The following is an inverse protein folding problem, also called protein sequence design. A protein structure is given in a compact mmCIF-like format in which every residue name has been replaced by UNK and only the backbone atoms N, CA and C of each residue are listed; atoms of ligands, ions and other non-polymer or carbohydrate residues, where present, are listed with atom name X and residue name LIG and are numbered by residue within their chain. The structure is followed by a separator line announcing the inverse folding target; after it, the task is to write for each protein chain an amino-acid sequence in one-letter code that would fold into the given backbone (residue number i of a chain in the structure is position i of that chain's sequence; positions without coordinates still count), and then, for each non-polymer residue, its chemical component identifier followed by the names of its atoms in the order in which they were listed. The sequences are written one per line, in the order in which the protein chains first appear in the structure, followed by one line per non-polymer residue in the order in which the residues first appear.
data_IF_121643077446
#
_entry.id   IF_121643077446
#
_cell.length_a   1.000
_cell.length_b   1.000
_cell.length_c   1.000
_cell.angle_alpha   90.00
_cell.angle_beta   90.00
_cell.angle_gamma   90.00
#
_symmetry.space_group_name_H-M   'P 1'
#
loop_
_entity.id
_entity.type
_entity.pdbx_description
1 polymer ?
#
# COMPACT_ATOMS: atom_id res chain seq x y z
N UNK A 1 -49.19 2.09 -10.47
CA UNK A 1 -48.54 2.07 -9.32
C UNK A 1 -47.75 0.48 -9.63
N UNK A 2 -46.45 0.80 -9.60
CA UNK A 2 -45.72 -0.15 -8.64
C UNK A 2 -43.87 0.39 -8.59
N UNK A 3 -43.64 1.08 -7.65
CA UNK A 3 -42.13 1.68 -7.60
C UNK A 3 -41.29 0.35 -7.75
N UNK A 4 -40.36 0.12 -8.22
CA UNK A 4 -38.57 -0.42 -8.24
C UNK A 4 -37.45 0.54 -7.93
N UNK A 5 -37.32 0.71 -6.50
CA UNK A 5 -36.28 1.19 -5.80
C UNK A 5 -35.10 0.01 -6.01
N UNK A 6 -34.03 0.15 -6.58
CA UNK A 6 -33.09 -0.44 -6.71
C UNK A 6 -31.69 0.15 -5.69
N UNK A 7 -32.43 -0.39 -4.61
CA UNK A 7 -31.17 -0.45 -3.03
C UNK A 7 -30.45 -1.39 -3.58
N UNK A 8 -29.16 -1.37 -4.45
CA UNK A 8 -28.60 -2.72 -4.53
C UNK A 8 -27.18 -2.16 -3.47
N UNK A 9 -27.61 -2.35 -2.28
CA UNK A 9 -26.61 -3.25 -1.14
C UNK A 9 -25.31 -3.50 -1.66
N UNK A 10 -24.42 -2.43 -1.46
CA UNK A 10 -23.20 -3.37 -1.34
C UNK A 10 -22.73 -4.43 -0.01
N UNK A 11 -22.83 -5.50 -0.81
CA UNK A 11 -22.08 -6.72 0.38
C UNK A 11 -20.84 -7.33 -0.31
N UNK A 12 -19.70 -6.87 0.00
CA UNK A 12 -18.48 -7.36 -0.26
C UNK A 12 -18.64 -8.48 0.83
N UNK A 13 -19.65 -9.79 0.75
CA UNK A 13 -19.34 -10.93 1.26
C UNK A 13 -17.79 -11.88 0.90
N UNK A 14 -17.02 -11.76 1.59
CA UNK A 14 -16.14 -13.20 1.77
C UNK A 14 -17.12 -13.61 2.80
N UNK A 15 -17.49 -14.67 2.39
CA UNK A 15 -18.48 -15.69 3.16
C UNK A 15 -17.53 -16.89 3.01
N UNK A 16 -16.52 -17.29 4.11
CA UNK A 16 -16.16 -18.14 4.50
C UNK A 16 -16.95 -18.86 5.17
N UNK A 17 -17.59 -19.55 5.38
CA UNK A 17 -18.81 -20.72 5.91
C UNK A 17 -17.96 -20.85 7.20
N UNK A 18 -17.41 -20.30 8.48
CA UNK A 18 -17.05 -20.66 9.37
C UNK A 18 -17.09 -21.41 10.22
N UNK A 19 -18.69 -22.46 9.83
CA UNK A 19 -19.67 -23.37 10.73
C UNK A 19 -19.38 -24.12 9.97
N UNK A 20 -19.31 -25.57 10.11
CA UNK A 20 -19.62 -26.92 9.14
C UNK A 20 -19.99 -28.12 10.00
N UNK A 21 -21.01 -28.94 10.60
CA UNK A 21 -21.09 -29.76 10.98
C UNK A 21 -20.83 -30.98 10.13
N UNK A 22 -20.58 -31.93 10.82
CA UNK A 22 -20.53 -33.18 9.39
C UNK A 22 -21.86 -34.49 10.12
N UNK A 23 -22.87 -34.46 8.30
CA UNK A 23 -23.31 -35.50 9.14
C UNK A 23 -22.85 -37.02 8.30
N UNK A 24 -22.97 -37.96 8.96
CA UNK A 24 -22.69 -39.31 8.63
C UNK A 24 -23.53 -40.26 8.38
N UNK A 25 -24.21 -40.87 7.45
CA UNK A 25 -25.12 -41.53 6.90
C UNK A 25 -24.61 -43.09 7.19
N UNK A 26 -25.72 -44.31 7.29
CA UNK A 26 -25.07 -45.40 7.47
C UNK A 26 -24.61 -46.51 6.51
N UNK A 27 -24.98 -45.71 5.01
CA UNK A 27 -23.91 -45.94 3.59
C UNK A 27 -22.91 -45.71 4.03
N UNK A 28 -22.11 -44.72 4.77
CA UNK A 28 -21.01 -44.55 5.14
C UNK A 28 -20.71 -43.42 4.24
N UNK A 29 -21.24 -42.28 3.71
CA UNK A 29 -21.53 -41.12 3.06
C UNK A 29 -21.46 -40.02 4.05
N UNK A 30 -20.49 -39.19 3.64
CA UNK A 30 -20.78 -38.00 4.65
C UNK A 30 -21.12 -36.48 3.94
N UNK A 31 -21.81 -35.55 4.61
CA UNK A 31 -21.91 -34.61 4.24
C UNK A 31 -21.78 -33.70 5.16
N UNK A 32 -20.78 -32.49 4.43
CA UNK A 32 -20.46 -31.21 5.61
C UNK A 32 -20.79 -29.98 5.16
N UNK A 33 -21.87 -29.74 6.19
CA UNK A 33 -22.80 -28.01 5.97
C UNK A 33 -23.35 -28.14 7.26
N UNK A 34 -24.21 -27.29 7.57
CA UNK A 34 -24.78 -26.92 8.75
C UNK A 34 -26.55 -27.31 8.79
N UNK A 35 -26.64 -27.66 10.30
CA UNK A 35 -28.64 -28.32 10.18
C UNK A 35 -29.00 -27.28 10.74
N UNK A 36 -29.62 -26.60 9.40
CA UNK A 36 -31.00 -25.85 9.67
C UNK A 36 -31.85 -25.74 10.56
N UNK A 37 -32.31 -26.88 10.61
CA UNK A 37 -33.85 -27.26 11.35
C UNK A 37 -33.71 -28.75 11.88
N UNK A 38 -34.57 -29.13 12.60
CA UNK A 38 -34.63 -30.82 13.29
C UNK A 38 -36.26 -30.43 13.13
N UNK A 39 -36.43 -31.62 12.33
CA UNK A 39 -38.09 -32.12 12.58
C UNK A 39 -38.21 -33.70 13.46
N UNK A 40 -39.54 -34.19 13.62
CA UNK A 40 -39.73 -35.70 13.98
C UNK A 40 -39.01 -36.56 13.16
N UNK A 41 -38.97 -35.98 11.91
CA UNK A 41 -38.32 -37.61 11.52
C UNK A 41 -37.10 -37.34 10.25
N UNK A 42 -36.86 -35.94 10.20
CA UNK A 42 -35.96 -35.82 9.32
C UNK A 42 -34.57 -34.57 9.67
N UNK A 43 -33.43 -34.38 9.42
CA UNK A 43 -32.90 -32.74 9.21
C UNK A 43 -32.88 -31.49 8.21
N UNK A 44 -33.05 -30.84 7.82
CA UNK A 44 -32.76 -29.84 6.91
C UNK A 44 -31.48 -29.55 7.22
N UNK A 45 -30.31 -30.02 5.98
CA UNK A 45 -28.86 -29.80 6.21
C UNK A 45 -28.46 -28.71 5.25
N UNK A 46 -28.12 -27.32 5.94
CA UNK A 46 -27.55 -26.77 4.61
C UNK A 46 -25.90 -27.76 3.86
N UNK A 47 -25.78 -27.63 2.41
CA UNK A 47 -24.17 -27.75 2.01
C UNK A 47 -24.42 -26.98 0.45
N UNK A 48 -22.93 -26.71 1.16
CA UNK A 48 -21.81 -25.71 0.06
C UNK A 48 -21.79 -26.44 -1.29
N UNK A 49 -22.28 -26.32 -1.90
CA UNK A 49 -22.36 -26.80 -3.47
C UNK A 49 -20.70 -26.39 -4.34
N UNK A 50 -20.88 -24.78 -3.68
CA UNK A 50 -19.61 -24.27 -4.33
C UNK A 50 -19.73 -23.02 -3.30
N UNK A 51 -17.84 -22.28 -3.60
CA UNK A 51 -18.03 -21.17 -2.53
C UNK A 51 -18.89 -20.21 -2.59
N UNK A 52 -20.07 -20.16 -3.42
CA UNK A 52 -21.34 -19.13 -3.38
C UNK A 52 -22.72 -19.44 -3.89
N UNK A 53 -22.86 -21.10 -4.00
CA UNK A 53 -23.93 -22.23 -4.12
C UNK A 53 -24.27 -22.92 -2.83
N UNK A 54 -25.61 -22.19 -1.99
CA UNK A 54 -25.98 -23.02 -0.90
C UNK A 54 -26.49 -24.02 -1.67
N UNK A 55 -26.98 -25.33 -1.07
CA UNK A 55 -28.16 -26.11 -0.98
C UNK A 55 -28.44 -26.79 0.28
N UNK A 56 -29.58 -27.37 0.09
CA UNK A 56 -30.52 -27.55 1.17
C UNK A 56 -31.16 -29.11 1.12
N UNK A 57 -30.22 -30.09 1.31
CA UNK A 57 -30.51 -31.26 1.73
C UNK A 57 -31.29 -31.88 2.94
N UNK A 58 -32.42 -32.64 2.76
CA UNK A 58 -33.60 -32.94 3.56
C UNK A 58 -32.75 -34.72 4.13
N UNK A 59 -32.33 -34.72 5.13
CA UNK A 59 -31.94 -36.22 5.61
C UNK A 59 -32.82 -36.91 6.79
N UNK A 60 -33.11 -38.44 5.84
CA UNK A 60 -34.09 -38.62 7.28
C UNK A 60 -33.45 -39.09 8.47
N UNK A 61 -34.08 -38.99 9.52
CA UNK A 61 -33.00 -39.35 10.70
C UNK A 61 -32.72 -40.93 10.34
N UNK A 62 -33.78 -41.97 10.05
CA UNK A 62 -33.07 -43.21 9.69
C UNK A 62 -32.05 -43.61 9.64
N UNK A 63 -31.67 -42.50 8.26
CA UNK A 63 -30.37 -42.60 7.40
C UNK A 63 -28.72 -42.20 8.21
N UNK A 64 -29.12 -41.42 9.22
CA UNK A 64 -27.95 -40.55 10.30
C UNK A 64 -27.56 -41.61 11.07
N UNK A 65 -26.20 -42.01 10.93
CA UNK A 65 -25.62 -42.71 11.46
C UNK A 65 -24.57 -42.29 12.73
N UNK A 66 -24.00 -41.03 12.79
CA UNK A 66 -23.96 -40.07 13.54
C UNK A 66 -23.79 -38.78 13.13
N UNK A 67 -24.04 -37.63 13.70
CA UNK A 67 -23.69 -35.87 13.34
C UNK A 67 -22.64 -35.52 14.08
N UNK A 68 -21.98 -35.37 13.42
CA UNK A 68 -20.48 -34.75 14.09
C UNK A 68 -20.35 -33.08 14.23
N UNK A 69 -20.72 -32.56 14.93
CA UNK A 69 -20.61 -31.35 15.74
C UNK A 69 -19.03 -30.82 15.25
N UNK A 70 -19.09 -30.07 15.25
CA UNK A 70 -17.58 -28.52 14.92
C UNK A 70 -17.58 -28.71 16.24
N UNK A 71 -16.22 -28.57 16.61
CA UNK A 71 -15.79 -28.47 17.76
C UNK A 71 -15.44 -26.91 17.89
N UNK A 72 -15.47 -26.56 18.98
CA UNK A 72 -15.63 -25.17 19.36
C UNK A 72 -13.89 -24.59 19.56
N UNK A 73 -13.37 -25.80 19.31
CA UNK A 73 -11.83 -25.44 19.38
C UNK A 73 -11.47 -25.33 17.33
N UNK A 74 -11.96 -26.09 16.82
CA UNK A 74 -12.34 -26.38 15.35
C UNK A 74 -12.02 -24.94 14.81
N UNK A 75 -13.87 -23.91 15.57
CA UNK A 75 -14.34 -22.88 14.81
C UNK A 75 -13.42 -21.55 16.01
N UNK A 76 -12.95 -21.95 16.69
CA UNK A 76 -12.01 -21.06 16.90
C UNK A 76 -10.95 -20.80 16.57
N UNK A 77 -10.23 -21.99 16.25
CA UNK A 77 -9.23 -22.20 14.86
C UNK A 77 -9.25 -21.72 13.60
N UNK A 78 -10.80 -21.80 12.75
CA UNK A 78 -11.00 -21.09 11.62
C UNK A 78 -10.70 -19.69 11.79
N UNK A 79 -11.38 -18.98 13.12
CA UNK A 79 -11.56 -17.50 13.34
C UNK A 79 -9.95 -17.10 13.15
N UNK A 80 -8.93 -17.91 13.93
CA UNK A 80 -7.53 -17.57 14.04
C UNK A 80 -6.79 -17.27 12.69
N UNK A 81 -7.24 -18.64 11.93
CA UNK A 81 -6.53 -18.68 10.61
C UNK A 81 -6.83 -17.94 9.78
N UNK A 82 -8.33 -16.84 9.74
CA UNK A 82 -8.50 -15.81 9.11
C UNK A 82 -8.33 -14.34 9.21
N UNK A 83 -7.07 -14.40 10.21
CA UNK A 83 -6.29 -13.53 10.85
C UNK A 83 -5.37 -12.98 10.27
N UNK A 84 -4.76 -14.13 8.60
CA UNK A 84 -3.62 -14.15 8.06
C UNK A 84 -4.12 -14.16 6.64
N UNK A 85 -3.76 -14.17 5.41
CA UNK A 85 -2.11 -12.64 5.42
C UNK A 85 -3.33 -11.82 6.46
N UNK A 86 -2.94 -10.46 6.35
CA UNK A 86 -2.73 -8.88 7.12
C UNK A 86 -2.76 -8.23 5.35
N UNK A 87 -3.83 -7.48 5.17
CA UNK A 87 -3.66 -7.01 3.96
C UNK A 87 -2.72 -6.19 3.90
N UNK A 88 -1.91 -5.15 2.65
CA UNK A 88 -0.88 -4.43 2.72
C UNK A 88 -1.27 -3.50 3.68
N UNK A 89 -0.17 -2.28 3.58
CA UNK A 89 -0.49 -0.86 4.25
C UNK A 89 -1.76 -0.59 5.30
N UNK A 90 -1.98 -1.79 6.32
CA UNK A 90 -2.68 -1.73 7.35
C UNK A 90 -1.86 -0.92 8.56
N UNK A 91 -2.35 -0.12 9.20
CA UNK A 91 -1.80 0.87 10.35
C UNK A 91 -1.58 -0.31 11.10
N UNK A 92 -1.09 0.10 12.14
CA UNK A 92 -0.60 -0.57 13.62
C UNK A 92 -2.15 -1.04 14.34
N UNK A 93 -2.77 -0.34 14.43
CA UNK A 93 -3.73 -0.23 15.26
C UNK A 93 -4.34 -1.68 14.47
N UNK A 94 -4.32 -2.33 13.53
CA UNK A 94 -5.04 -3.02 12.84
C UNK A 94 -4.40 -4.84 13.71
N UNK A 95 -4.14 -4.53 14.42
CA UNK A 95 -3.26 -5.30 14.70
C UNK A 95 -3.78 -6.50 16.47
N UNK A 96 -3.59 -5.37 17.39
CA UNK A 96 -3.88 -6.05 18.92
C UNK A 96 -4.86 -6.72 18.97
N UNK A 97 -6.15 -6.59 18.35
CA UNK A 97 -7.25 -7.54 18.67
C UNK A 97 -7.10 -8.97 17.93
N UNK A 98 -6.14 -8.88 16.82
CA UNK A 98 -5.74 -10.24 15.67
C UNK A 98 -4.28 -11.00 16.63
N UNK A 99 -3.93 -10.12 17.29
CA UNK A 99 -2.81 -10.83 18.32
C UNK A 99 -3.93 -11.43 19.83
N UNK A 100 -4.70 -10.60 20.16
CA UNK A 100 -5.13 -10.90 21.40
C UNK A 100 -5.94 -12.25 21.44
N UNK A 101 -6.94 -12.44 19.90
CA UNK A 101 -7.44 -13.32 19.43
C UNK A 101 -6.82 -14.66 19.83
N UNK A 102 -5.71 -14.40 18.96
CA UNK A 102 -4.80 -15.73 18.59
C UNK A 102 -4.12 -16.50 20.25
N UNK A 103 -3.59 -14.88 21.54
CA UNK A 103 -2.79 -15.69 22.03
C UNK A 103 -4.39 -16.33 23.07
N UNK A 104 -5.59 -15.70 22.64
CA UNK A 104 -6.59 -16.82 23.80
C UNK A 104 -6.71 -18.02 23.23
N UNK A 105 -6.92 -18.50 22.16
CA UNK A 105 -6.89 -19.54 21.28
C UNK A 105 -5.88 -20.37 22.04
N UNK A 106 -4.90 -20.52 22.42
CA UNK A 106 -3.70 -21.02 23.06
C UNK A 106 -3.83 -21.04 24.25
N UNK A 107 -4.15 -20.17 25.17
CA UNK A 107 -4.46 -20.17 26.54
C UNK A 107 -5.71 -21.14 26.90
N UNK A 108 -6.65 -20.92 25.89
CA UNK A 108 -8.30 -21.76 25.86
C UNK A 108 -8.03 -23.36 25.85
N UNK A 109 -6.92 -23.77 24.87
CA UNK A 109 -6.51 -24.93 24.16
C UNK A 109 -5.49 -25.35 24.56
N UNK A 110 -5.04 -25.34 25.46
CA UNK A 110 -2.88 -25.76 24.76
C UNK A 110 -2.73 -27.06 24.80
N UNK A 111 -3.56 -27.89 24.92
CA UNK A 111 -3.07 -29.10 24.46
C UNK A 111 -3.62 -29.59 22.87
N UNK A 112 -4.26 -28.49 21.99
CA UNK A 112 -4.70 -28.28 20.76
C UNK A 112 -3.89 -29.04 19.89
N UNK A 113 -4.38 -29.81 18.39
CA UNK A 113 -3.32 -29.87 17.40
C UNK A 113 -2.83 -28.89 16.81
N UNK A 114 -3.89 -28.06 17.12
CA UNK A 114 -3.45 -26.45 16.02
C UNK A 114 -2.42 -25.49 16.30
N UNK A 115 -2.27 -25.85 17.50
CA UNK A 115 -1.18 -24.97 18.33
C UNK A 115 0.35 -24.37 18.05
N UNK A 116 0.71 -25.55 16.62
CA UNK A 116 1.66 -25.42 15.74
C UNK A 116 1.58 -24.18 14.81
N UNK A 117 0.66 -24.22 13.94
CA UNK A 117 0.09 -23.56 13.10
C UNK A 117 -0.78 -22.23 13.69
N UNK A 118 -1.10 -22.10 14.86
CA UNK A 118 -1.44 -20.77 15.68
C UNK A 118 -0.71 -20.25 15.88
N UNK A 119 0.83 -20.87 16.71
CA UNK A 119 1.63 -20.02 17.18
C UNK A 119 2.74 -19.24 15.75
N UNK A 120 2.66 -20.10 14.59
CA UNK A 120 3.16 -19.49 13.41
C UNK A 120 2.02 -18.38 13.09
N UNK A 121 0.79 -18.18 13.34
CA UNK A 121 0.12 -17.27 12.92
C UNK A 121 0.09 -15.72 13.85
N UNK A 122 1.20 -16.30 15.09
CA UNK A 122 0.69 -15.39 16.26
C UNK A 122 2.65 -14.58 15.83
N UNK A 123 3.34 -15.61 15.74
CA UNK A 123 4.58 -14.75 15.04
C UNK A 123 4.99 -14.03 14.11
N UNK A 124 3.28 -14.38 13.26
CA UNK A 124 3.41 -13.67 11.68
C UNK A 124 3.33 -12.10 12.64
N UNK A 125 2.20 -12.11 13.41
CA UNK A 125 0.76 -11.19 13.69
C UNK A 125 1.75 -10.09 14.27
N UNK A 126 2.68 -10.50 15.07
CA UNK A 126 3.86 -10.00 16.00
C UNK A 126 4.77 -9.37 15.42
N UNK A 127 5.43 -9.87 14.01
CA UNK A 127 6.58 -9.62 13.66
C UNK A 127 6.24 -8.35 12.55
N UNK A 128 4.76 -8.70 12.10
CA UNK A 128 4.33 -7.62 11.08
C UNK A 128 4.24 -6.43 12.21
N UNK A 129 3.62 -6.45 13.33
CA UNK A 129 3.10 -5.26 14.39
C UNK A 129 4.61 -4.61 14.97
N UNK A 130 5.68 -5.23 14.55
CA UNK A 130 7.04 -4.81 15.39
C UNK A 130 7.59 -4.21 14.31
N UNK A 131 7.16 -4.43 13.12
CA UNK A 131 7.92 -3.66 12.17
C UNK A 131 7.00 -2.16 11.93
N UNK A 132 5.75 -2.61 12.06
CA UNK A 132 4.99 -1.17 11.82
C UNK A 132 4.94 -0.58 12.40
N UNK A 133 4.80 -0.64 13.80
CA UNK A 133 5.41 -0.04 14.82
C UNK A 133 6.63 1.07 15.23
N UNK A 134 7.31 0.19 14.41
CA UNK A 134 8.70 0.66 14.38
C UNK A 134 8.72 1.85 13.12
N UNK A 135 7.84 1.99 12.41
CA UNK A 135 7.95 3.21 11.18
C UNK A 135 7.72 2.20 10.19
N UNK A 136 8.15 0.91 9.74
CA UNK A 136 8.41 0.33 8.66
C UNK A 136 6.74 0.01 8.02
N UNK A 137 6.78 -1.03 7.19
CA UNK A 137 5.40 -1.28 6.24
C UNK A 137 5.56 -2.67 5.95
N UNK A 138 4.16 -3.35 6.03
CA UNK A 138 3.61 -4.27 4.82
C UNK A 138 3.34 -3.78 3.42
N UNK A 139 4.23 -4.18 2.62
CA UNK A 139 3.69 -3.78 0.82
C UNK A 139 3.90 -4.83 0.08
N UNK A 140 3.60 -5.58 -0.55
CA UNK A 140 3.36 -6.72 -1.71
C UNK A 140 3.69 -8.25 -0.85
N UNK A 141 2.95 -8.08 0.41
CA UNK A 141 3.40 -9.31 1.11
C UNK A 141 4.41 -9.33 1.70
N UNK A 142 5.48 -8.46 1.61
CA UNK A 142 6.62 -8.13 2.65
C UNK A 142 7.02 -7.46 3.25
N UNK A 143 7.55 -7.58 4.14
CA UNK A 143 7.59 -6.50 5.51
C UNK A 143 8.99 -5.52 5.15
N UNK A 144 8.79 -4.13 4.85
CA UNK A 144 9.98 -3.35 4.51
C UNK A 144 10.39 -2.77 6.02
N UNK A 145 11.40 -2.75 6.63
CA UNK A 145 11.98 -2.26 7.57
C UNK A 145 11.75 -0.33 7.55
N UNK A 146 11.76 0.45 8.58
CA UNK A 146 11.83 1.76 8.15
C UNK A 146 12.94 2.04 7.80
N UNK A 147 14.17 1.80 7.79
CA UNK A 147 15.74 2.30 7.07
C UNK A 147 15.42 1.69 5.88
N UNK A 148 14.77 0.82 5.33
CA UNK A 148 14.60 0.73 4.03
C UNK A 148 13.36 0.90 3.70
N UNK A 149 12.45 1.56 3.94
CA UNK A 149 11.45 2.22 3.53
C UNK A 149 11.82 3.74 3.34
N UNK A 150 12.26 4.28 4.20
CA UNK A 150 13.05 5.72 3.53
C UNK A 150 14.19 5.33 2.51
N UNK A 151 15.22 4.12 2.45
CA UNK A 151 16.12 4.72 1.44
C UNK A 151 15.42 3.91 0.02
N UNK A 152 13.88 3.82 -0.11
CA UNK A 152 13.09 3.04 -1.12
C UNK A 152 12.17 4.06 -1.34
N UNK A 153 11.85 5.35 -0.70
CA UNK A 153 10.56 5.87 -0.10
C UNK A 153 10.29 5.89 -1.77
N UNK A 154 11.62 6.86 -2.80
CA UNK A 154 11.01 6.53 -4.28
C UNK A 154 9.83 5.86 -4.73
N UNK A 155 10.43 4.63 -4.44
CA UNK A 155 9.86 3.27 -5.71
C UNK A 155 8.69 2.82 -4.41
N UNK A 156 8.61 3.03 -3.27
CA UNK A 156 7.44 3.00 -2.61
C UNK A 156 6.24 3.59 -2.55
N UNK A 157 6.92 5.09 -2.96
CA UNK A 157 5.31 5.60 -3.37
C UNK A 157 4.67 5.90 -4.37
N UNK A 158 5.49 5.45 -5.06
CA UNK A 158 5.46 4.93 -6.92
C UNK A 158 4.39 3.59 -6.88
N UNK A 159 4.97 2.56 -6.13
CA UNK A 159 4.20 1.52 -5.73
C UNK A 159 2.83 1.36 -5.18
N UNK A 160 2.35 2.28 -4.34
CA UNK A 160 1.39 2.53 -3.78
C UNK A 160 0.58 3.51 -4.79
N UNK A 161 0.66 4.23 -5.57
CA UNK A 161 0.06 4.65 -6.52
C UNK A 161 -0.53 3.48 -7.71
N UNK A 162 0.46 2.72 -7.78
CA UNK A 162 0.44 1.42 -9.12
C UNK A 162 -0.50 0.81 -8.41
N UNK A 163 -1.13 0.41 -7.04
CA UNK A 163 -2.29 -0.49 -6.41
C UNK A 163 -3.26 0.17 -6.12
N UNK A 164 -3.15 1.85 -5.99
CA UNK A 164 -4.72 2.52 -5.72
C UNK A 164 -4.89 2.11 -7.61
N UNK A 165 -4.63 2.37 -8.52
CA UNK A 165 -4.70 2.42 -10.13
C UNK A 165 -5.37 1.21 -10.48
N UNK A 166 -4.94 -0.12 -9.42
CA UNK A 166 -4.98 -1.56 -9.65
C UNK A 166 -6.60 -1.36 -8.94
N UNK A 167 -6.76 -0.85 -7.58
CA UNK A 167 -8.04 -1.30 -7.47
C UNK A 167 -9.04 -0.27 -7.81
N UNK A 168 -8.60 1.25 -8.11
CA UNK A 168 -9.63 1.50 -8.48
C UNK A 168 -10.34 1.37 -10.25
N UNK A 169 -9.46 0.28 -10.87
CA UNK A 169 -10.11 0.05 -12.11
C UNK A 169 -10.77 -1.32 -11.81
N UNK A 170 -10.50 -2.21 -10.65
CA UNK A 170 -11.03 -3.49 -10.26
C UNK A 170 -12.42 -2.88 -10.05
N UNK A 171 -13.13 -2.01 -8.95
CA UNK A 171 -14.03 -1.06 -9.06
C UNK A 171 -14.60 -0.43 -10.16
N UNK A 172 -14.23 0.16 -11.62
CA UNK A 172 -14.54 0.89 -12.26
C UNK A 172 -14.39 1.89 -12.17
N UNK A 173 -14.17 2.73 -11.16
CA UNK A 173 -14.08 3.79 -10.65
C UNK A 173 -12.59 4.38 -11.40
N UNK A 174 -12.78 4.63 -12.76
CA UNK A 174 -11.62 4.72 -13.43
C UNK A 174 -11.25 6.43 -13.36
N UNK A 175 -11.85 7.39 -13.64
CA UNK A 175 -11.41 9.25 -13.26
C UNK A 175 -10.93 8.81 -12.00
N UNK A 176 -10.65 8.03 -10.64
CA UNK A 176 -10.14 8.14 -9.60
C UNK A 176 -8.35 7.09 -9.76
N UNK A 177 -8.42 6.08 -10.76
CA UNK A 177 -7.07 5.51 -11.06
C UNK A 177 -6.81 6.62 -12.25
N UNK A 178 -7.48 7.33 -13.07
CA UNK A 178 -6.77 7.82 -13.81
C UNK A 178 -5.82 9.69 -13.42
N UNK A 179 -6.33 10.25 -12.17
CA UNK A 179 -5.84 10.94 -11.40
C UNK A 179 -4.78 10.32 -10.69
N UNK A 180 -4.52 9.16 -10.10
CA UNK A 180 -3.41 8.42 -9.60
C UNK A 180 -2.42 8.30 -10.90
N UNK A 181 -3.29 7.53 -11.70
CA UNK A 181 -1.72 7.53 -12.90
C UNK A 181 -1.08 8.75 -13.04
N UNK A 182 -1.72 9.99 -13.38
CA UNK A 182 -0.95 11.56 -13.47
C UNK A 182 -0.48 11.86 -12.74
N UNK A 183 -0.46 11.41 -11.28
CA UNK A 183 0.51 11.42 -10.28
C UNK A 183 1.55 10.82 -11.03
N UNK A 184 1.41 9.32 -11.25
CA UNK A 184 2.37 8.40 -11.38
C UNK A 184 3.30 8.98 -12.56
N UNK A 185 2.59 9.60 -13.27
CA UNK A 185 3.18 10.21 -14.86
C UNK A 185 4.14 11.65 -14.36
N UNK A 186 4.21 12.04 -13.70
CA UNK A 186 4.73 13.94 -13.02
C UNK A 186 5.86 13.62 -12.31
N UNK A 187 5.11 12.57 -11.44
CA UNK A 187 6.04 12.56 -10.18
C UNK A 187 7.15 11.34 -9.65
N UNK A 188 6.70 10.35 -11.20
CA UNK A 188 7.39 9.13 -10.61
C UNK A 188 7.59 8.06 -12.22
N UNK A 189 7.73 9.00 -13.14
CA UNK A 189 8.01 8.57 -14.15
C UNK A 189 9.23 7.59 -14.85
N UNK A 190 10.14 8.11 -13.30
CA UNK A 190 11.43 7.44 -13.69
C UNK A 190 11.11 5.49 -12.52
N UNK A 191 9.83 5.16 -12.45
CA UNK A 191 10.12 4.34 -11.50
C UNK A 191 9.86 3.47 -12.40
N UNK A 192 9.85 1.77 -11.70
CA UNK A 192 9.21 0.49 -12.45
C UNK A 192 7.91 0.82 -12.00
N UNK A 193 7.18 1.14 -11.26
CA UNK A 193 6.07 1.48 -11.08
C UNK A 193 5.33 1.83 -12.07
N UNK A 194 5.90 3.23 -12.61
CA UNK A 194 5.40 3.73 -14.03
C UNK A 194 5.45 2.93 -15.44
N UNK A 195 6.65 2.46 -15.41
CA UNK A 195 6.76 1.41 -16.25
C UNK A 195 5.59 0.11 -16.39
N UNK A 196 5.18 -0.25 -15.34
CA UNK A 196 4.09 -1.34 -15.08
C UNK A 196 2.94 -0.82 -15.54
N UNK A 197 2.29 0.42 -14.48
CA UNK A 197 1.66 1.29 -14.92
C UNK A 197 0.70 1.46 -16.21
N UNK A 198 1.37 1.57 -17.26
CA UNK A 198 1.80 2.26 -18.84
C UNK A 198 0.45 1.17 -19.56
N UNK A 199 0.55 -0.49 -19.07
CA UNK A 199 -0.94 -1.17 -20.29
C UNK A 199 -1.81 -1.08 -19.39
N UNK A 200 -1.76 -0.79 -18.01
CA UNK A 200 -3.19 -1.12 -17.08
C UNK A 200 -3.59 0.38 -17.51
N UNK A 201 -2.69 1.51 -17.15
CA UNK A 201 -3.72 2.93 -18.17
C UNK A 201 -4.26 3.04 -19.21
N UNK A 202 -3.44 2.39 -19.94
CA UNK A 202 -3.98 2.13 -21.93
C UNK A 202 -5.02 1.29 -21.84
N UNK A 203 -5.57 -0.16 -20.86
CA UNK A 203 -6.52 -0.62 -20.51
C UNK A 203 -7.84 0.63 -19.94
N UNK A 204 -7.52 1.23 -19.29
CA UNK A 204 -8.45 1.99 -18.56
C UNK A 204 -8.89 3.00 -19.21
N UNK A 205 -8.11 3.87 -19.98
CA UNK A 205 -8.24 4.66 -21.06
C UNK A 205 -9.16 4.49 -21.86
N UNK A 206 -9.16 2.80 -22.91
CA UNK A 206 -9.92 2.69 -24.12
C UNK A 206 -11.06 2.82 -23.04
N UNK A 207 -11.39 1.65 -21.65
CA UNK A 207 -12.43 1.05 -21.62
C UNK A 207 -13.33 2.39 -21.69
N UNK A 208 -12.82 3.16 -20.63
CA UNK A 208 -13.56 4.66 -20.17
C UNK A 208 -13.75 5.66 -21.11
N UNK A 209 -13.27 5.45 -22.19
CA UNK A 209 -13.60 5.87 -23.82
C UNK A 209 -14.86 5.60 -24.13
N UNK A 210 -15.46 4.23 -23.98
CA UNK A 210 -16.60 3.54 -24.59
C UNK A 210 -17.58 3.86 -23.30
N UNK A 211 -17.14 4.17 -22.33
CA UNK A 211 -18.19 4.23 -21.31
C UNK A 211 -18.75 5.76 -21.55
N UNK A 212 -17.71 6.57 -22.15
CA UNK A 212 -18.20 8.58 -22.14
C UNK A 212 -18.81 8.58 -23.14
N UNK A 213 -18.74 7.95 -24.60
CA UNK A 213 -19.19 7.75 -25.44
C UNK A 213 -20.47 7.05 -25.50
N UNK A 214 -20.56 5.96 -25.01
CA UNK A 214 -22.22 5.41 -24.73
C UNK A 214 -22.76 6.93 -23.61
N UNK A 215 -22.25 7.20 -23.10
CA UNK A 215 -22.45 8.46 -21.80
C UNK A 215 -23.11 9.79 -23.20
N UNK A 216 -22.45 9.67 -23.90
CA UNK A 216 -22.55 10.93 -24.73
C UNK A 216 -23.91 10.47 -25.74
N UNK A 217 -23.76 9.43 -26.29
CA UNK A 217 -24.98 9.15 -27.35
C UNK A 217 -25.96 8.62 -26.64
N UNK A 218 -26.46 8.62 -25.60
CA UNK A 218 -27.11 8.41 -24.78
C UNK A 218 -27.95 9.38 -23.89
N UNK A 219 -27.05 10.18 -24.01
CA UNK A 219 -27.73 11.50 -23.10
C UNK A 219 -29.14 12.45 -23.54
N UNK A 220 -29.61 12.69 -24.66
CA UNK A 220 -30.82 12.88 -24.91
C UNK A 220 -31.31 12.22 -24.98
N UNK A 221 -31.73 11.24 -24.72
CA UNK A 221 -32.64 9.86 -24.64
C UNK A 221 -33.08 10.05 -22.58
N UNK A 222 -31.74 9.87 -21.92
CA UNK A 222 -31.84 9.88 -20.28
C UNK A 222 -31.99 11.16 -20.04
N UNK A 223 -32.00 12.51 -20.90
CA UNK A 223 -32.58 13.78 -20.15
C UNK A 223 -34.54 13.60 -20.35
N UNK A 224 -34.67 13.04 -22.04
CA UNK A 224 -36.18 12.68 -22.10
C UNK A 224 -36.93 11.95 -21.34
N UNK A 225 -36.24 11.15 -20.59
CA UNK A 225 -36.94 10.08 -19.65
C UNK A 225 -36.77 10.54 -18.11
N UNK A 226 -35.99 11.62 -17.97
CA UNK A 226 -36.01 12.21 -16.53
C UNK A 226 -37.06 12.98 -16.72
N UNK A 227 -37.31 13.65 -17.62
CA UNK A 227 -38.01 14.87 -17.84
C UNK A 227 -39.68 13.90 -17.60
N UNK A 228 -40.02 13.22 -18.68
CA UNK A 228 -41.00 12.52 -18.68
C UNK A 228 -41.43 11.78 -17.41
N UNK A 229 -40.68 11.18 -16.70
CA UNK A 229 -40.59 10.41 -15.26
C UNK A 229 -41.12 12.01 -13.94
N UNK A 230 -40.39 13.02 -14.62
CA UNK A 230 -40.79 14.17 -13.22
C UNK A 230 -42.39 14.51 -13.71
N UNK A 231 -42.70 14.73 -15.10
CA UNK A 231 -43.81 15.22 -15.32
C UNK A 231 -44.42 13.87 -14.79
N UNK A 232 -44.66 12.56 -14.52
CA UNK A 232 -45.70 11.90 -14.04
C UNK A 232 -45.96 11.40 -12.81
N UNK A 233 -44.48 12.48 -11.73
CA UNK A 233 -44.46 12.94 -10.42
C UNK A 233 -46.05 13.48 -9.60
N UNK A 234 -46.36 13.24 -8.80
CA UNK A 234 -47.19 13.89 -7.70
C UNK A 234 -46.89 15.64 -7.57
N UNK A 235 -47.61 15.97 -7.51
CA UNK A 235 -46.70 18.20 -7.34
C UNK A 235 -46.08 17.66 -6.16
N UNK A 236 -46.02 17.10 -4.62
CA UNK A 236 -45.33 17.20 -3.65
C UNK A 236 -44.08 16.41 -3.78
N UNK A 237 -43.90 15.28 -4.73
CA UNK A 237 -42.50 14.13 -4.80
C UNK A 237 -41.68 15.05 -6.37
N UNK A 238 -42.59 15.44 -6.80
CA UNK A 238 -41.99 16.42 -7.80
C UNK A 238 -41.02 17.28 -7.37
N UNK A 239 -41.19 18.40 -6.23
CA UNK A 239 -40.69 19.39 -5.85
C UNK A 239 -39.95 18.94 -5.07
N UNK A 240 -39.99 17.86 -4.36
CA UNK A 240 -38.69 17.11 -3.32
C UNK A 240 -37.50 16.93 -4.56
N UNK A 241 -38.11 16.26 -5.37
CA UNK A 241 -37.28 15.41 -6.49
C UNK A 241 -36.34 17.21 -6.98
N UNK A 242 -37.10 18.15 -7.52
CA UNK A 242 -36.58 19.35 -8.02
C UNK A 242 -35.38 19.77 -7.05
N UNK A 243 -35.99 20.02 -6.16
CA UNK A 243 -34.50 20.22 -5.04
C UNK A 243 -33.64 19.53 -4.57
N UNK A 244 -33.71 18.43 -4.59
CA UNK A 244 -32.78 17.48 -4.54
C UNK A 244 -31.71 17.42 -5.78
N UNK A 245 -32.65 17.51 -6.80
CA UNK A 245 -31.36 17.48 -8.24
C UNK A 245 -30.84 18.83 -8.15
N UNK A 246 -31.47 20.15 -8.00
CA UNK A 246 -30.63 21.33 -7.70
C UNK A 246 -29.56 21.52 -6.67
N UNK A 247 -30.01 20.74 -5.71
CA UNK A 247 -28.70 20.63 -4.38
C UNK A 247 -27.53 19.77 -4.77
N UNK A 248 -28.04 18.48 -6.13
CA UNK A 248 -27.06 17.76 -6.60
C UNK A 248 -26.32 18.64 -7.53
N UNK A 249 -26.71 19.36 -7.89
CA UNK A 249 -26.02 20.01 -9.30
C UNK A 249 -25.21 20.80 -8.87
N UNK A 250 -25.74 21.87 -7.83
CA UNK A 250 -25.29 22.44 -6.77
C UNK A 250 -23.65 22.10 -6.28
N UNK A 251 -23.91 21.00 -5.55
CA UNK A 251 -22.63 20.15 -5.30
C UNK A 251 -21.53 19.86 -6.46
N UNK A 252 -22.12 19.56 -7.39
CA UNK A 252 -21.31 18.76 -8.82
C UNK A 252 -20.21 20.12 -9.27
N UNK A 253 -21.62 21.12 -9.66
CA UNK A 253 -20.82 22.15 -9.81
C UNK A 253 -19.61 22.89 -8.84
N UNK A 254 -19.92 22.89 -7.89
CA UNK A 254 -19.08 23.65 -6.94
C UNK A 254 -18.04 22.51 -6.91
N UNK A 255 -17.96 21.01 -7.33
CA UNK A 255 -16.60 20.22 -6.91
C UNK A 255 -15.89 20.35 -8.69
N UNK A 256 -16.30 20.35 -9.63
CA UNK A 256 -16.04 20.56 -10.93
C UNK A 256 -14.98 21.82 -10.64
N UNK A 257 -15.30 23.30 -10.17
CA UNK A 257 -14.53 24.63 -10.29
C UNK A 257 -13.56 24.06 -8.83
N UNK A 258 -13.67 23.44 -8.14
CA UNK A 258 -12.27 22.98 -6.98
C UNK A 258 -11.51 22.21 -8.13
N UNK A 259 -11.97 21.22 -8.80
CA UNK A 259 -11.37 20.19 -9.60
C UNK A 259 -10.43 21.08 -10.64
N UNK A 260 -11.18 22.19 -12.00
CA UNK A 260 -10.27 23.39 -12.40
C UNK A 260 -9.78 23.71 -11.71
N UNK A 261 -9.79 24.68 -10.66
CA UNK A 261 -8.98 25.26 -10.22
C UNK A 261 -7.84 24.89 -9.90
N UNK A 262 -7.42 23.31 -9.67
CA UNK A 262 -6.27 22.80 -9.51
C UNK A 262 -5.52 22.10 -10.78
N UNK A 263 -4.51 22.86 -11.46
CA UNK A 263 -3.76 22.51 -12.22
C UNK A 263 -3.48 21.36 -12.69
N UNK A 264 -3.37 20.48 -11.48
CA UNK A 264 -2.74 18.76 -12.10
C UNK A 264 -4.17 17.90 -11.94
N UNK A 265 -5.26 17.97 -12.19
CA UNK A 265 -6.41 17.37 -12.13
C UNK A 265 -6.63 17.41 -13.95
N UNK A 266 -6.31 16.55 -14.44
CA UNK A 266 -6.72 16.79 -16.31
C UNK A 266 -7.91 15.97 -16.03
N UNK A 267 -8.28 14.50 -15.26
CA UNK A 267 -9.90 13.99 -15.59
C UNK A 267 -10.35 14.73 -14.28
N UNK A 268 -11.92 15.30 -14.78
CA UNK A 268 -12.39 15.97 -14.52
C UNK A 268 -14.03 14.55 -13.60
N UNK A 269 -14.21 14.83 -12.87
CA UNK A 269 -15.55 14.04 -12.42
C UNK A 269 -16.89 14.53 -13.22
N UNK A 270 -17.36 13.26 -13.12
CA UNK A 270 -18.25 12.89 -14.12
C UNK A 270 -19.97 12.63 -13.61
N UNK A 271 -20.68 13.81 -13.87
CA UNK A 271 -22.14 13.28 -14.04
C UNK A 271 -22.67 12.99 -15.10
N UNK A 272 -23.49 12.10 -15.07
CA UNK A 272 -23.84 11.74 -16.23
C UNK A 272 -25.25 11.92 -17.31
N UNK A 273 -25.06 13.26 -16.51
CA UNK A 273 -26.31 14.30 -17.50
C UNK A 273 -25.33 16.15 -17.80
N UNK A 274 -24.36 15.81 -17.24
CA UNK A 274 -23.37 17.40 -17.84
C UNK A 274 -22.43 16.91 -18.97
N UNK A 275 -23.44 17.24 -20.01
CA UNK A 275 -22.29 16.84 -21.27
C UNK A 275 -20.97 17.75 -21.25
N UNK A 276 -20.49 19.02 -20.38
CA UNK A 276 -19.31 19.36 -20.72
C UNK A 276 -18.16 18.15 -20.32
N UNK A 277 -18.27 17.71 -18.55
CA UNK A 277 -17.50 17.01 -18.44
C UNK A 277 -17.01 15.81 -19.20
N UNK A 278 -18.27 15.13 -19.70
CA UNK A 278 -18.23 13.93 -20.65
C UNK A 278 -17.53 13.89 -21.91
N UNK A 279 -18.06 15.45 -22.13
CA UNK A 279 -17.08 16.06 -23.47
C UNK A 279 -15.88 15.96 -22.98
N UNK A 280 -15.79 16.60 -22.47
CA UNK A 280 -13.99 16.96 -21.89
C UNK A 280 -13.46 15.93 -21.50
N UNK A 281 -13.94 14.53 -20.82
CA UNK A 281 -12.69 13.52 -20.42
C UNK A 281 -12.70 12.49 -21.37
N UNK A 282 -13.40 12.55 -22.12
CA UNK A 282 -13.71 11.90 -23.66
C UNK A 282 -12.84 12.29 -24.61
N UNK A 283 -12.35 13.65 -24.76
CA UNK A 283 -11.04 14.49 -25.51
C UNK A 283 -10.39 13.94 -25.00
N UNK A 284 -9.85 14.38 -23.38
CA UNK A 284 -8.73 13.86 -22.56
C UNK A 284 -8.54 12.67 -22.72
N UNK A 285 -9.51 11.22 -23.21
CA UNK A 285 -9.41 10.10 -23.78
C UNK A 285 -7.75 9.82 -24.79
N UNK A 286 -8.64 10.62 -25.74
CA UNK A 286 -7.81 10.46 -26.95
C UNK A 286 -6.40 10.96 -26.98
N UNK A 287 -6.63 12.09 -26.46
CA UNK A 287 -5.79 13.02 -26.17
C UNK A 287 -4.13 12.10 -25.27
N UNK A 288 -4.93 11.08 -24.13
CA UNK A 288 -3.70 10.26 -23.45
C UNK A 288 -3.39 9.43 -24.19
N UNK A 289 -4.39 8.90 -25.00
CA UNK A 289 -3.87 7.20 -26.02
C UNK A 289 -2.83 7.67 -26.80
N UNK A 290 -3.11 9.15 -27.45
CA UNK A 290 -1.94 9.42 -28.43
C UNK A 290 -0.77 9.89 -27.67
N UNK A 291 -0.55 10.04 -26.31
CA UNK A 291 0.83 10.97 -25.74
C UNK A 291 1.19 9.49 -25.02
N UNK A 292 0.62 7.91 -24.67
CA UNK A 292 1.19 7.44 -24.20
C UNK A 292 1.93 6.09 -25.46
N UNK A 293 1.13 6.18 -26.97
CA UNK A 293 1.64 5.96 -28.34
C UNK A 293 2.78 6.68 -28.47
N UNK A 294 3.25 8.06 -28.66
CA UNK A 294 4.23 8.68 -28.85
C UNK A 294 5.36 8.31 -27.89
N UNK A 295 5.22 8.36 -26.72
CA UNK A 295 6.09 7.44 -25.84
C UNK A 295 6.72 6.25 -25.80
N UNK A 296 7.76 6.08 -27.63
CA UNK A 296 7.96 5.25 -27.97
C UNK A 296 8.76 4.04 -27.01
N UNK A 297 8.53 2.60 -27.58
CA UNK A 297 8.45 1.63 -26.62
C UNK A 297 9.92 1.53 -26.64
N UNK A 298 11.31 2.43 -27.18
CA UNK A 298 12.81 2.81 -27.53
C UNK A 298 12.86 3.22 -25.84
N UNK A 299 12.66 4.81 -25.95
CA UNK A 299 12.05 5.63 -25.07
C UNK A 299 11.48 5.03 -23.51
N UNK A 300 11.20 4.22 -23.49
CA UNK A 300 10.70 3.02 -22.36
C UNK A 300 11.56 2.07 -21.85
N UNK A 301 12.49 1.55 -23.21
CA UNK A 301 13.58 0.52 -22.71
C UNK A 301 14.99 1.17 -22.01
N UNK A 302 14.88 2.38 -22.72
CA UNK A 302 16.34 3.38 -21.82
C UNK A 302 15.68 3.99 -21.01
N UNK A 303 14.73 3.94 -20.06
CA UNK A 303 14.33 4.78 -19.06
C UNK A 303 15.50 3.91 -18.19
N UNK A 304 16.07 5.68 -17.35
CA UNK A 304 16.93 5.45 -16.11
C UNK A 304 16.16 5.44 -14.79
N UNK A 305 16.43 4.17 -13.95
CA UNK A 305 15.16 4.10 -13.52
C UNK A 305 15.82 4.97 -11.43
N UNK A 306 15.39 6.19 -10.98
CA UNK A 306 15.88 6.86 -10.02
C UNK A 306 15.87 5.92 -8.64
N UNK A 307 14.84 4.80 -8.78
CA UNK A 307 14.54 4.13 -7.50
C UNK A 307 16.45 3.36 -6.66
N UNK A 308 16.33 2.84 -7.28
CA UNK A 308 17.87 2.01 -7.54
C UNK A 308 19.23 3.55 -6.94
N UNK A 309 19.22 4.18 -7.95
CA UNK A 309 20.25 5.50 -7.53
C UNK A 309 19.92 6.00 -5.99
N UNK A 310 18.27 6.42 -5.68
CA UNK A 310 17.99 6.75 -4.61
C UNK A 310 18.71 5.99 -3.46
N UNK A 311 18.23 4.88 -3.48
CA UNK A 311 18.49 3.91 -2.46
C UNK A 311 20.62 3.86 -2.45
N UNK A 312 20.94 3.98 -3.84
CA UNK A 312 22.70 4.11 -3.85
C UNK A 312 23.18 5.22 -3.39
N UNK A 313 22.21 6.00 -3.14
CA UNK A 313 23.04 7.60 -2.64
C UNK A 313 22.15 7.16 -1.16
N UNK A 314 21.39 6.89 -0.64
CA UNK A 314 21.76 6.61 0.90
C UNK A 314 22.14 5.60 0.98
N UNK A 315 22.65 5.01 0.78
CA UNK A 315 23.98 3.94 0.56
C UNK A 315 25.23 4.62 0.93
N UNK A 316 25.69 5.57 -0.07
CA UNK A 316 27.17 6.07 -0.30
C UNK A 316 27.07 7.39 1.29
N UNK A 317 26.06 7.47 1.59
CA UNK A 317 25.80 8.61 2.64
C UNK A 317 26.24 7.63 3.93
N UNK A 318 25.44 6.71 4.13
CA UNK A 318 25.63 5.32 5.14
C UNK A 318 27.50 5.06 5.08
N UNK A 319 27.93 4.98 4.38
CA UNK A 319 29.23 4.63 3.91
C UNK A 319 30.20 5.57 4.33
N UNK A 320 29.77 7.01 4.02
CA UNK A 320 30.61 7.76 4.07
C UNK A 320 31.62 8.29 3.20
N UNK A 321 30.62 7.63 1.96
CA UNK A 321 31.40 8.23 0.70
C UNK A 321 30.24 9.65 0.22
N UNK A 322 30.74 10.58 0.19
CA UNK A 322 30.23 11.49 0.33
C UNK A 322 30.61 12.02 -1.22
N UNK A 323 31.15 11.69 -1.89
CA UNK A 323 31.62 11.89 -3.21
C UNK A 323 30.63 11.11 -4.26
N UNK A 324 30.74 9.71 -4.15
CA UNK A 324 29.45 8.81 -4.81
C UNK A 324 28.13 9.21 -4.69
N UNK A 325 27.59 10.09 -3.43
CA UNK A 325 26.19 10.54 -2.49
C UNK A 325 26.15 12.01 -3.28
N UNK A 326 27.08 12.44 -3.64
CA UNK A 326 27.33 13.84 -4.16
C UNK A 326 26.61 13.33 -6.03
N UNK A 327 27.24 12.27 -6.55
CA UNK A 327 27.20 12.13 -8.04
C UNK A 327 25.85 11.71 -8.32
N UNK A 328 25.40 10.71 -7.16
CA UNK A 328 23.94 9.94 -7.16
C UNK A 328 22.78 11.23 -7.07
N UNK A 329 22.75 12.19 -6.15
CA UNK A 329 22.08 13.07 -5.81
C UNK A 329 22.36 14.08 -7.28
N UNK A 330 23.18 14.77 -7.93
CA UNK A 330 23.00 15.09 -9.13
C UNK A 330 22.29 14.39 -9.98
N UNK A 331 22.57 13.02 -10.33
CA UNK A 331 21.89 12.17 -10.81
C UNK A 331 20.48 12.13 -11.02
N UNK A 332 19.72 11.94 -9.58
CA UNK A 332 18.40 11.96 -9.23
C UNK A 332 17.40 13.79 -9.68
N UNK A 333 18.45 14.94 -9.72
CA UNK A 333 18.07 16.42 -9.93
C UNK A 333 17.93 16.15 -11.27
N UNK A 334 18.97 16.17 -12.25
CA UNK A 334 18.82 15.51 -13.58
C UNK A 334 17.55 14.81 -13.86
N UNK A 335 17.20 13.73 -13.59
CA UNK A 335 15.98 12.96 -13.75
C UNK A 335 14.74 13.88 -13.16
N UNK A 336 15.02 14.60 -12.73
CA UNK A 336 13.76 15.83 -12.09
C UNK A 336 12.64 14.72 -11.06
N UNK A 337 13.54 14.57 -10.34
CA UNK A 337 12.58 13.62 -9.08
C UNK A 337 11.87 14.36 -8.01
N UNK A 338 11.10 14.38 -7.52
CA UNK A 338 10.03 14.88 -6.30
C UNK A 338 11.04 15.79 -5.28
N UNK A 339 11.29 16.99 -4.67
CA UNK A 339 12.04 17.38 -3.93
C UNK A 339 11.90 16.46 -2.68
N UNK A 340 10.86 16.35 -2.55
CA UNK A 340 10.86 15.71 -1.01
C UNK A 340 11.39 14.41 -1.04
N UNK A 341 12.23 13.78 -2.47
CA UNK A 341 13.14 12.83 -2.07
C UNK A 341 14.44 13.14 -2.22
N UNK A 342 14.77 14.45 -2.51
CA UNK A 342 15.80 14.96 -2.73
C UNK A 342 16.54 15.91 -1.25
N UNK A 343 15.60 16.33 -1.02
CA UNK A 343 16.25 17.62 0.63
C UNK A 343 16.23 15.82 1.38
N UNK A 344 16.15 15.46 2.24
CA UNK A 344 16.41 14.76 2.95
C UNK A 344 18.23 13.96 2.30
N UNK A 345 18.62 13.54 1.29
CA UNK A 345 19.75 13.22 0.84
C UNK A 345 20.38 14.42 0.87
N UNK A 346 20.07 15.71 0.23
CA UNK A 346 20.91 16.37 0.09
C UNK A 346 21.32 17.64 1.93
N UNK A 347 20.07 17.07 3.05
CA UNK A 347 20.68 17.75 3.86
C UNK A 347 21.43 16.64 4.62
N UNK A 348 21.43 15.37 4.63
CA UNK A 348 22.34 14.44 5.09
C UNK A 348 23.62 14.51 4.98
N UNK A 349 23.70 14.92 3.40
CA UNK A 349 25.24 15.30 2.70
C UNK A 349 25.78 16.56 3.01
N UNK A 350 25.36 17.38 3.66
CA UNK A 350 25.98 18.63 3.76
C UNK A 350 26.18 18.53 5.23
N UNK A 351 24.93 17.74 6.32
CA UNK A 351 25.77 17.31 7.98
C UNK A 351 26.93 16.56 8.12
N UNK A 352 27.07 15.69 6.89
CA UNK A 352 27.81 14.53 6.69
C UNK A 352 29.75 15.66 6.95
N UNK A 353 29.19 16.35 5.80
CA UNK A 353 30.40 17.08 5.34
C UNK A 353 31.03 18.33 6.15
N UNK A 354 29.83 18.18 6.72
CA UNK A 354 29.97 19.01 8.52
C UNK A 354 30.73 18.92 9.22
N UNK A 355 30.39 17.61 9.82
CA UNK A 355 31.17 16.29 10.21
C UNK A 355 32.38 16.14 10.29
N UNK A 356 32.57 15.88 8.94
CA UNK A 356 33.85 15.22 8.33
C UNK A 356 34.82 16.48 8.32
N UNK A 357 34.55 18.06 8.20
CA UNK A 357 35.42 19.13 8.49
C UNK A 357 35.43 19.00 9.57
N UNK A 358 34.84 19.23 10.68
CA UNK A 358 35.22 18.88 12.14
C UNK A 358 36.18 17.92 12.14
N UNK A 359 35.91 17.06 11.74
CA UNK A 359 36.68 15.66 12.21
C UNK A 359 38.25 15.64 11.98
N UNK A 360 38.21 16.25 10.62
CA UNK A 360 39.43 16.69 9.96
C UNK A 360 40.17 18.09 10.85
N UNK A 361 39.42 18.54 11.20
CA UNK A 361 40.39 19.89 11.99
C UNK A 361 40.45 19.29 13.50
N UNK A 362 39.52 18.59 14.09
CA UNK A 362 40.14 17.88 15.71
C UNK A 362 41.19 16.74 15.03
N UNK A 363 41.44 15.99 14.16
CA UNK A 363 42.74 14.99 13.99
C UNK A 363 44.23 16.16 13.50
N UNK A 364 43.79 17.46 12.72
CA UNK A 364 45.17 18.14 12.71
C UNK A 364 45.37 18.80 13.97
N UNK A 365 44.89 19.38 15.06
CA UNK A 365 44.88 19.75 16.24
C UNK A 365 45.71 18.57 17.11
N UNK A 366 44.85 17.49 17.91
CA UNK A 366 45.96 16.49 17.95
C UNK A 366 46.77 15.81 17.52
N UNK A 367 47.46 15.89 16.29
CA UNK A 367 48.75 15.77 15.38
C UNK A 367 49.43 16.61 16.00
N UNK A 368 49.23 18.00 15.75
CA UNK A 368 50.12 19.40 15.89
C UNK A 368 50.39 18.80 17.81
N UNK A 369 49.06 18.96 18.50
CA UNK A 369 49.67 18.60 19.72
C UNK A 369 50.48 17.49 20.56
N UNK A 370 49.95 16.12 19.51
CA UNK A 370 51.24 14.97 19.84
C UNK A 370 52.89 15.66 19.22
N UNK A 371 53.01 16.31 17.99
CA UNK A 371 53.98 16.74 17.56
C UNK A 371 54.75 17.29 18.58
N UNK A 372 54.10 18.40 19.58
CA UNK A 372 54.59 18.79 20.38
C UNK A 372 54.98 18.42 21.79
N UNK A 373 54.56 17.38 21.58
CA UNK A 373 54.47 16.46 23.39
C UNK A 373 56.12 15.97 23.01
N UNK A 374 56.12 15.03 21.62
CA UNK A 374 57.45 14.26 21.01
C UNK A 374 58.54 15.08 21.31
N UNK A 375 58.40 16.83 20.46
CA UNK A 375 59.60 17.39 21.00
C UNK A 375 59.88 17.67 21.99
N UNK A 376 59.04 17.91 23.34
CA UNK A 376 58.94 17.98 24.68
C UNK A 376 60.15 16.58 25.22
N UNK A 377 59.46 15.61 24.87
CA UNK A 377 60.27 14.51 25.49
C UNK A 377 61.64 14.17 24.45
N UNK A 378 61.69 14.68 23.23
CA UNK A 378 62.74 14.31 23.04
C UNK A 378 63.89 15.30 23.25
N UNK A 379 63.69 16.96 23.80
CA UNK A 379 64.62 17.56 24.46
C UNK A 379 64.84 17.03 26.10
N UNK A 380 63.84 16.52 27.01
CA UNK A 380 63.73 15.89 28.02
C UNK A 380 64.99 14.95 28.31
N UNK A 381 65.06 14.05 26.79
CA UNK A 381 65.82 12.67 26.79
C UNK A 381 67.02 13.72 26.48
N UNK A 382 67.74 14.82 25.78
CA UNK A 382 68.34 15.07 25.02
C UNK A 382 69.40 15.80 26.47
N UNK A 383 68.62 16.97 27.49
CA UNK A 383 69.22 17.11 28.44
C UNK A 383 69.36 16.16 29.45
N UNK A 384 68.77 14.89 29.87
CA UNK A 384 69.21 14.10 30.55
C UNK A 384 70.57 13.33 30.03
N UNK A 385 70.90 13.35 29.18
CA UNK A 385 72.23 12.67 28.75
C UNK A 385 73.27 13.00 28.35
N UNK A 386 73.08 14.39 28.34
CA UNK A 386 73.97 15.98 29.10
C UNK A 386 74.50 15.86 30.42
N UNK A 387 73.34 15.72 31.35
CA UNK A 387 73.49 15.70 32.93
C UNK A 387 74.22 14.18 33.17
N UNK A 388 74.51 12.89 32.37
CA UNK A 388 75.29 11.97 32.67
C UNK A 388 76.57 11.81 31.88
N UNK A 389 77.00 12.99 31.21
CA UNK A 389 78.24 13.04 30.59
C UNK A 389 79.04 13.92 31.52
N UNK A 390 78.24 15.17 32.76
CA UNK A 390 79.26 15.61 33.30
C UNK A 390 79.35 15.42 34.94
N UNK A 391 79.18 13.58 35.25
CA UNK A 391 79.04 13.04 36.47
C UNK A 391 80.60 12.01 36.31
N UNK A 392 81.31 11.78 35.37
CA UNK A 392 82.37 10.99 35.34
C UNK A 392 83.10 12.10 34.93
N UNK A 393 83.95 12.09 36.47
CA UNK A 393 85.18 12.41 36.92
C UNK A 393 86.38 11.68 36.50
N UNK A 394 87.34 11.91 36.27
CA UNK A 394 88.41 11.39 35.63
C UNK A 394 89.10 10.73 36.22
N UNK A 395 89.26 9.22 36.27
CA UNK A 395 90.25 8.15 37.14
C UNK A 395 91.59 9.28 37.40
N UNK A 396 92.27 8.96 38.36
CA UNK A 396 93.68 9.97 38.45
C UNK A 396 94.83 8.39 37.43
N UNK A 397 95.35 9.28 36.77
CA UNK A 397 96.00 8.92 36.02
C UNK A 397 97.66 8.03 37.11
N UNK A 398 98.23 6.85 36.90
CA UNK A 398 99.59 6.49 37.53
C UNK A 398 100.80 7.27 36.41
#
# INVERSE_FOLDING_TARGET
MHNYWKTLCLSTLLCTALHADTIVLKSGEKHTGRVISENSTSYLFEIDVTNSIKDELRIPKDDVKQIIKESIESKDFKLVASMVPVRDLQPATAYPERIKITKTFIRKFPKSEYNETVNKILTTLESEYNTIIDGGIKLDGQLISRQDKEANAYDIDARRLLLDIQRYAATRRYTQALRKWEVLQSDYRNSTSFKSAIPIAKRIIYTYQKTLKSLLDTLDERTAERKSAMSSMNANDRERTELALAEQQRRYATQIEREKAKSRIKWLTVDTYDKASISHNYRQTTSSLKSIASASRTKQKELKLAGPIHRDAWTALAKGDLKDAEQHIKTLQSLRIPKQYLTPLQTNLKESRGAMQIAIKEAKKNAEAEKLRQIKLDKEAADGAKKNKKGQTPAPKP
#
